data_IF_412454446267
#
_entry.id   IF_412454446267
#
_cell.length_a   1.000
_cell.length_b   1.000
_cell.length_c   1.000
_cell.angle_alpha   90.00
_cell.angle_beta   90.00
_cell.angle_gamma   90.00
#
_symmetry.space_group_name_H-M   'P 1'
#
loop_
_entity.id
_entity.type
_entity.pdbx_description
1 polymer ?
#
# COMPACT_ATOMS: atom_id res chain seq x y z
N UNK A 1 -15.16 -4.35 6.24
CA UNK A 1 -16.06 -5.36 5.08
C UNK A 1 -15.57 -6.50 5.67
N UNK A 2 -16.16 -7.77 5.99
CA UNK A 2 -15.49 -9.02 5.88
C UNK A 2 -15.61 -9.62 4.26
N UNK A 3 -14.76 -10.52 3.68
CA UNK A 3 -14.67 -11.06 2.53
C UNK A 3 -14.33 -12.43 2.21
N UNK A 4 -14.84 -13.11 1.81
CA UNK A 4 -14.23 -14.52 1.80
C UNK A 4 -13.88 -15.11 0.26
N UNK A 5 -13.67 -14.56 -0.48
CA UNK A 5 -13.45 -14.27 -2.35
C UNK A 5 -12.69 -13.75 -3.24
N UNK A 6 -12.21 -13.77 -3.87
CA UNK A 6 -11.48 -12.80 -4.78
C UNK A 6 -12.49 -11.91 -5.80
N UNK A 7 -14.06 -12.02 -5.59
CA UNK A 7 -15.27 -11.53 -6.11
C UNK A 7 -15.19 -10.32 -5.07
N UNK A 8 -15.72 -11.16 -3.85
CA UNK A 8 -16.54 -10.19 -3.15
C UNK A 8 -14.65 -8.90 -2.55
N UNK A 9 -13.84 -9.46 -3.01
CA UNK A 9 -13.18 -8.18 -2.41
C UNK A 9 -12.90 -7.30 -3.78
N UNK A 10 -12.97 -7.47 -4.91
CA UNK A 10 -12.96 -6.55 -5.62
C UNK A 10 -14.58 -5.52 -6.01
N UNK A 11 -15.62 -6.44 -5.19
CA UNK A 11 -16.77 -5.72 -5.12
C UNK A 11 -16.01 -4.41 -3.59
N UNK A 12 -15.73 -5.24 -3.01
CA UNK A 12 -15.86 -4.27 -1.40
C UNK A 12 -14.61 -3.00 -1.12
N UNK A 13 -13.33 -3.29 -2.57
CA UNK A 13 -12.42 -2.38 -3.05
C UNK A 13 -13.36 -1.29 -3.56
N UNK A 14 -14.58 -1.57 -4.99
CA UNK A 14 -15.45 -0.79 -5.83
C UNK A 14 -16.71 0.01 -4.86
N UNK A 15 -16.80 -0.14 -3.95
CA UNK A 15 -17.87 -0.21 -3.11
C UNK A 15 -17.00 1.16 -2.41
N UNK A 16 -15.64 0.61 -1.67
CA UNK A 16 -14.98 1.94 -0.91
C UNK A 16 -14.42 3.26 -2.33
N UNK A 17 -14.28 3.12 -3.36
CA UNK A 17 -13.83 3.67 -4.54
C UNK A 17 -15.19 4.76 -5.04
N UNK A 18 -16.68 3.91 -5.02
CA UNK A 18 -17.64 4.98 -5.39
C UNK A 18 -17.76 6.12 -4.04
N UNK A 19 -17.92 5.11 -2.70
CA UNK A 19 -17.87 6.13 -1.30
C UNK A 19 -17.22 7.33 -1.47
N UNK A 20 -15.56 7.11 -2.06
CA UNK A 20 -14.78 8.27 -2.34
C UNK A 20 -14.80 9.15 -3.05
N UNK A 21 -15.55 8.45 -4.52
CA UNK A 21 -15.99 9.80 -5.55
C UNK A 21 -16.82 10.61 -4.90
N UNK A 22 -17.83 9.84 -4.57
CA UNK A 22 -19.26 10.67 -4.05
C UNK A 22 -18.37 11.63 -3.11
N UNK A 23 -18.14 11.30 -2.03
CA UNK A 23 -17.34 12.45 -0.85
C UNK A 23 -16.18 13.37 -1.58
N UNK A 24 -16.09 13.11 -2.52
CA UNK A 24 -14.97 14.02 -3.25
C UNK A 24 -15.63 14.87 -3.78
N UNK A 25 -16.67 14.67 -5.07
CA UNK A 25 -17.70 15.60 -5.77
C UNK A 25 -18.60 16.57 -4.12
N UNK A 26 -19.01 16.10 -3.54
CA UNK A 26 -19.72 16.98 -2.44
C UNK A 26 -18.67 17.60 -2.05
N UNK A 27 -17.45 17.43 -1.90
CA UNK A 27 -16.92 18.52 -0.99
C UNK A 27 -16.70 19.43 -2.41
N UNK A 28 -16.12 18.76 -3.67
CA UNK A 28 -16.27 20.16 -4.79
C UNK A 28 -17.32 21.02 -5.13
N UNK A 29 -18.24 20.54 -4.78
CA UNK A 29 -19.75 21.48 -5.00
C UNK A 29 -19.75 22.71 -3.59
N UNK A 30 -19.52 21.98 -2.71
CA UNK A 30 -19.52 22.76 -1.44
C UNK A 30 -18.10 23.94 -1.28
N UNK A 31 -16.98 23.51 -1.82
CA UNK A 31 -15.80 24.46 -2.48
C UNK A 31 -16.78 25.72 -3.43
N UNK A 32 -17.23 25.17 -4.94
CA UNK A 32 -17.75 25.97 -5.93
C UNK A 32 -18.75 26.82 -4.69
N UNK A 33 -19.31 26.70 -4.28
CA UNK A 33 -20.77 27.37 -3.21
C UNK A 33 -20.41 28.61 -2.70
N UNK A 34 -18.99 28.22 -1.71
CA UNK A 34 -18.56 29.05 -1.52
C UNK A 34 -17.59 30.26 -1.92
N UNK A 35 -17.39 30.13 -3.37
CA UNK A 35 -16.80 30.73 -4.26
C UNK A 35 -17.32 31.46 -5.12
N UNK A 36 -18.95 30.77 -5.04
CA UNK A 36 -19.51 32.12 -5.41
C UNK A 36 -20.94 31.76 -5.10
N UNK A 37 -21.18 32.68 -4.12
CA UNK A 37 -22.16 33.09 -3.28
C UNK A 37 -23.37 33.33 -4.50
N UNK A 38 -24.43 32.83 -4.85
CA UNK A 38 -25.52 32.61 -5.41
C UNK A 38 -25.83 34.53 -5.04
N UNK A 39 -26.15 35.22 -5.88
CA UNK A 39 -26.27 36.68 -5.14
C UNK A 39 -27.77 36.33 -5.12
N UNK A 40 -28.11 36.59 -3.65
CA UNK A 40 -29.69 36.13 -3.11
C UNK A 40 -30.53 37.42 -3.83
N UNK A 41 -30.64 37.00 -5.44
CA UNK A 41 -31.74 37.64 -5.73
C UNK A 41 -32.64 38.00 -5.15
N UNK A 42 -33.71 39.34 -4.67
CA UNK A 42 -34.84 39.57 -3.72
C UNK A 42 -35.87 38.97 -4.11
N UNK A 43 -36.54 38.26 -3.52
CA UNK A 43 -38.03 37.46 -3.69
C UNK A 43 -38.98 38.37 -3.99
N UNK A 44 -38.75 38.77 -5.24
CA UNK A 44 -40.07 39.48 -6.08
C UNK A 44 -41.15 38.80 -5.92
N UNK A 45 -41.78 38.80 -4.61
CA UNK A 45 -43.44 38.36 -5.24
C UNK A 45 -43.88 39.53 -6.01
N UNK A 46 -44.23 38.92 -7.43
CA UNK A 46 -45.13 39.37 -8.62
C UNK A 46 -45.72 37.64 -9.13
N UNK A 47 -46.75 37.68 -8.89
CA UNK A 47 -47.58 37.60 -9.48
C UNK A 47 -47.42 36.33 -11.05
N UNK A 48 -48.43 35.06 -10.74
CA UNK A 48 -48.79 34.18 -12.28
C UNK A 48 -49.01 35.10 -13.21
N UNK A 49 -48.63 35.05 -14.85
CA UNK A 49 -49.44 34.98 -15.97
C UNK A 49 -49.00 33.83 -16.26
N UNK A 50 -49.86 33.18 -16.36
CA UNK A 50 -49.46 32.07 -17.78
C UNK A 50 -49.05 33.26 -19.17
N UNK A 51 -48.79 31.83 -19.65
CA UNK A 51 -48.58 32.24 -21.10
C UNK A 51 -47.49 31.04 -21.81
N UNK A 52 -48.20 30.62 -22.34
CA UNK A 52 -47.69 29.12 -22.97
C UNK A 52 -46.70 29.47 -24.07
N UNK A 53 -45.46 28.92 -24.07
CA UNK A 53 -44.63 29.24 -24.89
C UNK A 53 -44.13 27.77 -25.62
N UNK A 54 -44.74 27.19 -26.77
CA UNK A 54 -44.67 26.12 -27.60
C UNK A 54 -42.59 25.98 -27.35
N UNK A 55 -42.59 24.55 -27.09
CA UNK A 55 -41.39 23.51 -26.75
C UNK A 55 -40.77 23.52 -28.53
N UNK A 56 -39.96 24.49 -28.68
CA UNK A 56 -39.08 23.77 -30.59
C UNK A 56 -38.59 22.72 -30.00
N UNK A 57 -38.94 21.30 -30.38
CA UNK A 57 -38.17 20.08 -31.00
C UNK A 57 -36.69 20.56 -31.18
N UNK A 58 -35.64 20.18 -30.40
CA UNK A 58 -34.24 20.19 -30.91
C UNK A 58 -34.32 18.74 -31.32
N UNK A 59 -34.18 19.03 -32.88
CA UNK A 59 -33.73 17.61 -33.83
C UNK A 59 -32.08 17.79 -33.20
N UNK A 60 -31.20 16.92 -32.64
CA UNK A 60 -29.89 16.37 -32.60
C UNK A 60 -29.56 15.53 -34.20
N UNK A 61 -28.88 16.41 -34.98
CA UNK A 61 -28.05 15.97 -35.69
C UNK A 61 -26.64 15.31 -35.32
N UNK A 62 -26.49 14.31 -35.63
CA UNK A 62 -24.77 13.78 -34.92
C UNK A 62 -24.13 14.02 -36.01
N UNK A 63 -22.98 15.14 -36.35
CA UNK A 63 -22.10 14.79 -37.33
C UNK A 63 -21.16 13.31 -37.51
N UNK A 64 -21.09 12.63 -38.06
CA UNK A 64 -20.06 11.68 -37.90
C UNK A 64 -19.03 12.25 -39.02
N UNK A 65 -18.00 12.83 -38.10
CA UNK A 65 -16.55 12.94 -39.38
C UNK A 65 -15.60 12.04 -39.16
N UNK A 66 -15.91 11.19 -39.86
CA UNK A 66 -14.12 9.78 -39.76
C UNK A 66 -13.23 11.28 -40.61
N UNK A 67 -11.98 11.39 -39.80
CA UNK A 67 -10.63 12.20 -40.58
C UNK A 67 -9.67 11.33 -39.90
N UNK A 68 -9.08 10.69 -40.64
CA UNK A 68 -8.03 9.76 -40.98
C UNK A 68 -6.47 10.94 -41.50
N UNK A 69 -5.71 11.38 -40.83
CA UNK A 69 -4.73 11.90 -41.35
C UNK A 69 -3.57 11.43 -40.24
N UNK A 70 -3.11 10.42 -41.00
CA UNK A 70 -1.75 10.32 -41.23
C UNK A 70 -0.83 11.37 -41.73
N UNK A 71 0.39 11.75 -40.52
CA UNK A 71 1.56 12.67 -41.44
C UNK A 71 2.70 12.54 -39.84
N UNK A 72 3.36 11.71 -40.00
CA UNK A 72 4.99 12.32 -40.41
C UNK A 72 5.22 12.91 -39.32
N UNK A 73 6.43 12.09 -38.86
CA UNK A 73 8.21 12.57 -38.78
C UNK A 73 7.97 14.39 -38.15
N UNK A 74 8.05 15.08 -36.92
CA UNK A 74 9.61 15.61 -36.51
C UNK A 74 10.25 14.91 -35.25
N UNK A 75 11.42 14.61 -35.80
CA UNK A 75 12.57 14.44 -35.08
C UNK A 75 12.95 16.01 -33.81
N UNK A 76 12.62 15.31 -32.88
CA UNK A 76 13.08 16.53 -31.76
C UNK A 76 14.69 16.45 -31.20
N UNK A 77 15.48 17.06 -31.47
CA UNK A 77 17.11 17.12 -30.98
C UNK A 77 17.38 17.16 -29.63
N UNK A 78 18.05 15.85 -29.25
CA UNK A 78 19.60 16.25 -28.66
C UNK A 78 19.45 18.30 -28.24
N UNK A 79 19.51 18.38 -26.84
CA UNK A 79 20.65 19.41 -26.08
C UNK A 79 21.19 18.86 -25.18
N UNK A 80 22.45 17.99 -24.88
CA UNK A 80 23.09 17.62 -23.90
C UNK A 80 23.63 19.79 -23.29
N UNK A 81 23.54 19.49 -22.37
CA UNK A 81 23.53 20.82 -21.26
C UNK A 81 24.37 20.51 -19.91
N UNK A 82 25.61 20.16 -19.60
CA UNK A 82 26.35 20.15 -18.99
C UNK A 82 26.79 21.86 -18.11
N UNK A 83 26.63 22.12 -16.96
CA UNK A 83 27.57 22.53 -16.20
C UNK A 83 26.60 23.05 -14.71
N UNK A 84 27.23 22.77 -13.84
CA UNK A 84 27.63 23.44 -12.07
C UNK A 84 26.79 24.35 -11.06
N UNK A 85 26.55 23.61 -10.50
CA UNK A 85 26.71 24.45 -9.46
C UNK A 85 26.67 25.90 -8.61
N UNK A 86 25.72 26.15 -7.59
CA UNK A 86 26.09 26.51 -6.93
C UNK A 86 25.09 26.96 -5.64
N UNK A 87 25.61 26.86 -4.41
CA UNK A 87 24.68 26.76 -2.74
C UNK A 87 23.68 28.21 -2.85
N UNK A 88 22.61 27.83 -2.13
CA UNK A 88 22.58 28.69 -0.09
C UNK A 88 20.85 28.14 -0.26
N UNK A 89 20.49 27.61 0.47
CA UNK A 89 19.13 27.28 1.14
C UNK A 89 19.09 27.64 2.30
N UNK A 90 18.64 28.65 2.95
CA UNK A 90 18.65 29.31 3.77
C UNK A 90 17.50 28.15 5.12
N UNK A 91 17.88 27.90 5.91
CA UNK A 91 17.10 27.37 7.11
C UNK A 91 16.07 28.28 7.64
N UNK A 92 14.59 28.25 6.99
CA UNK A 92 13.81 28.75 7.84
C UNK A 92 12.94 28.07 8.69
N UNK A 93 12.81 28.21 9.64
CA UNK A 93 12.38 27.64 11.34
C UNK A 93 11.13 27.85 10.78
N UNK A 94 10.32 26.46 10.51
CA UNK A 94 9.12 26.62 10.31
C UNK A 94 7.92 26.37 11.88
N UNK A 95 8.10 27.36 12.24
CA UNK A 95 6.96 27.71 13.66
C UNK A 95 6.03 26.40 13.41
N UNK A 96 6.08 25.36 14.44
CA UNK A 96 5.01 24.22 14.18
C UNK A 96 3.74 24.94 14.99
N UNK A 97 2.84 25.52 14.48
CA UNK A 97 2.06 25.52 14.94
C UNK A 97 0.83 24.15 15.36
N UNK A 98 0.49 24.01 16.44
CA UNK A 98 -0.41 22.54 16.30
C UNK A 98 -1.80 23.16 16.21
N UNK A 99 -2.69 22.35 15.28
CA UNK A 99 -3.34 22.09 14.57
C UNK A 99 -4.13 21.16 15.60
N UNK A 100 -4.82 22.09 16.69
CA UNK A 100 -5.72 21.04 17.60
C UNK A 100 -6.95 21.00 17.16
N UNK A 101 -7.65 20.12 16.74
CA UNK A 101 -8.95 19.96 16.53
C UNK A 101 -9.53 20.06 14.69
N UNK A 102 -9.44 19.54 13.83
CA UNK A 102 -9.96 19.06 12.81
C UNK A 102 -10.87 18.00 13.05
N UNK A 103 -11.66 17.88 13.41
CA UNK A 103 -13.18 17.11 13.46
C UNK A 103 -12.68 16.19 12.41
N UNK A 104 -12.64 14.76 12.81
CA UNK A 104 -12.35 13.31 12.20
C UNK A 104 -13.54 13.70 11.18
N UNK A 105 -13.24 13.78 9.54
CA UNK A 105 -14.27 14.28 8.51
C UNK A 105 -14.81 12.82 7.86
N UNK A 106 -15.12 11.72 8.53
CA UNK A 106 -15.02 10.69 8.38
C UNK A 106 -14.15 10.01 7.09
N UNK A 107 -13.11 10.91 6.89
CA UNK A 107 -12.33 10.80 5.59
C UNK A 107 -11.46 8.98 6.10
N UNK A 108 -11.85 8.22 4.89
CA UNK A 108 -11.03 6.77 4.58
C UNK A 108 -9.80 7.52 4.40
N UNK A 109 -8.67 7.17 5.56
CA UNK A 109 -7.01 7.33 5.31
C UNK A 109 -6.32 6.11 5.01
N UNK A 110 -6.94 4.52 4.97
CA UNK A 110 -6.09 3.64 4.57
C UNK A 110 -7.12 2.10 4.27
N UNK A 111 -6.63 1.75 3.52
CA UNK A 111 -7.19 0.33 3.21
C UNK A 111 -6.29 -0.65 3.66
N UNK A 112 -6.80 -1.50 4.31
CA UNK A 112 -5.93 -3.03 5.05
C UNK A 112 -6.74 -4.22 4.10
N UNK A 113 -6.26 -4.96 3.34
CA UNK A 113 -6.33 -6.35 2.56
C UNK A 113 -5.62 -6.99 3.65
N UNK A 114 -6.58 -7.86 4.42
CA UNK A 114 -5.75 -9.57 5.45
C UNK A 114 -6.93 -10.28 4.64
N UNK A 115 -6.46 -11.73 4.29
CA UNK A 115 -4.99 -11.52 3.67
C UNK A 115 -4.95 -11.50 2.43
N UNK A 116 -4.44 -11.36 1.88
CA UNK A 116 -4.70 -11.36 0.04
C UNK A 116 -4.82 -12.89 -0.31
N UNK A 117 -4.17 -13.64 -0.27
CA UNK A 117 -3.32 -14.90 -0.60
C UNK A 117 -4.50 -16.17 -0.56
N UNK A 118 -5.43 -15.94 0.96
CA UNK A 118 -6.55 -16.64 1.15
C UNK A 118 -7.74 -16.60 -0.17
N UNK A 119 -8.08 -15.08 -0.35
CA UNK A 119 -9.06 -14.65 -1.28
C UNK A 119 -8.64 -15.27 -2.74
N UNK A 120 -7.41 -15.46 -3.19
CA UNK A 120 -6.92 -15.30 -4.60
C UNK A 120 -6.27 -16.92 -4.72
N UNK A 121 -5.75 -17.73 -3.34
CA UNK A 121 -5.06 -19.32 -3.65
C UNK A 121 -6.76 -20.09 -4.29
N UNK A 122 -7.49 -20.12 -4.06
CA UNK A 122 -8.78 -21.22 -5.32
C UNK A 122 -8.90 -20.82 -6.54
N UNK A 123 -8.27 -19.18 -7.33
CA UNK A 123 -8.04 -19.43 -8.54
C UNK A 123 -6.97 -19.47 -9.14
N UNK A 124 -5.54 -19.17 -8.09
CA UNK A 124 -4.57 -19.58 -8.71
C UNK A 124 -4.13 -21.10 -8.73
N UNK A 125 -4.80 -22.31 -7.56
CA UNK A 125 -4.50 -23.71 -8.23
C UNK A 125 -5.37 -24.45 -9.32
N UNK A 126 -6.70 -23.35 -9.44
CA UNK A 126 -7.09 -24.22 -11.00
C UNK A 126 -7.35 -23.19 -12.14
N UNK A 127 -6.68 -21.97 -11.69
CA UNK A 127 -6.07 -21.15 -13.62
C UNK A 127 -5.44 -20.53 -13.37
N UNK A 128 -4.54 -20.65 -13.02
CA UNK A 128 -3.27 -20.02 -12.60
C UNK A 128 -2.87 -18.49 -13.52
N UNK A 129 -2.92 -18.58 -15.03
CA UNK A 129 -2.89 -17.21 -15.74
C UNK A 129 -3.93 -16.53 -15.35
N UNK A 130 -5.18 -17.24 -15.47
CA UNK A 130 -5.88 -16.26 -15.62
C UNK A 130 -6.34 -15.31 -14.10
N UNK A 131 -6.22 -16.05 -12.90
CA UNK A 131 -5.86 -15.30 -11.83
C UNK A 131 -4.99 -14.39 -11.56
N UNK A 132 -3.52 -14.76 -12.07
CA UNK A 132 -2.70 -13.68 -12.36
C UNK A 132 -3.11 -12.27 -12.83
N UNK A 133 -3.69 -12.51 -14.37
CA UNK A 133 -3.94 -11.34 -14.86
C UNK A 133 -5.15 -10.58 -13.99
N UNK A 134 -6.27 -11.43 -13.59
CA UNK A 134 -7.02 -10.14 -12.86
C UNK A 134 -6.36 -9.91 -11.43
N UNK A 135 -5.62 -10.33 -10.85
CA UNK A 135 -4.68 -10.23 -9.40
C UNK A 135 -3.77 -8.98 -10.19
N UNK A 136 -3.16 -8.72 -11.13
CA UNK A 136 -2.66 -7.89 -11.67
C UNK A 136 -3.27 -6.87 -12.00
N UNK A 137 -4.39 -6.29 -12.35
CA UNK A 137 -5.44 -5.78 -13.06
C UNK A 137 -6.23 -5.16 -11.94
N UNK A 138 -6.04 -6.05 -10.55
CA UNK A 138 -6.88 -5.29 -9.17
C UNK A 138 -6.14 -4.75 -8.43
N UNK A 139 -4.91 -5.09 -8.68
CA UNK A 139 -3.07 -4.64 -8.10
C UNK A 139 -2.84 -3.25 -8.75
N UNK A 140 -3.32 -2.61 -10.28
CA UNK A 140 -2.99 -1.29 -10.85
C UNK A 140 -4.69 -0.60 -10.29
N UNK A 141 -5.32 -1.29 -10.34
CA UNK A 141 -6.70 -0.31 -9.82
C UNK A 141 -7.06 0.07 -8.47
N UNK A 142 -6.28 -0.62 -7.37
CA UNK A 142 -6.02 -0.67 -6.08
C UNK A 142 -5.27 0.54 -6.09
N UNK A 143 -3.60 0.58 -6.64
CA UNK A 143 -2.42 1.59 -6.47
C UNK A 143 -3.27 2.72 -6.97
N UNK A 144 -3.85 2.96 -8.19
CA UNK A 144 -4.58 3.90 -8.57
C UNK A 144 -5.84 4.56 -7.98
N UNK A 145 -6.27 4.08 -7.55
CA UNK A 145 -7.45 4.44 -6.52
C UNK A 145 -6.79 5.31 -5.01
N UNK A 146 -5.22 4.26 -4.65
CA UNK A 146 -4.87 4.66 -3.36
C UNK A 146 -4.10 6.20 -3.92
N UNK A 147 -3.45 6.46 -5.25
CA UNK A 147 -2.90 7.62 -5.53
C UNK A 147 -3.87 8.42 -6.32
N UNK A 148 -5.15 8.32 -6.37
CA UNK A 148 -6.12 9.33 -6.84
C UNK A 148 -6.29 9.83 -5.44
N UNK A 149 -6.61 9.54 -4.37
CA UNK A 149 -7.32 9.68 -3.03
C UNK A 149 -6.29 9.97 -1.95
N UNK A 150 -4.85 9.88 -2.41
CA UNK A 150 -4.05 10.15 -1.07
C UNK A 150 -4.56 8.87 -0.07
N UNK A 151 -4.78 7.70 -0.07
CA UNK A 151 -4.89 6.76 0.59
C UNK A 151 -3.53 6.16 1.12
N UNK A 152 -3.07 5.13 2.20
CA UNK A 152 -2.15 4.42 2.53
C UNK A 152 -2.72 2.89 2.24
N UNK A 153 -2.26 2.19 1.63
CA UNK A 153 -2.93 0.62 1.53
C UNK A 153 -1.73 -0.74 1.59
N UNK A 154 -2.69 -1.44 3.21
CA UNK A 154 -1.27 -2.22 2.95
C UNK A 154 -1.99 -3.72 2.81
N UNK A 155 -1.08 -4.24 2.12
CA UNK A 155 -1.71 -5.67 1.67
C UNK A 155 -0.90 -6.41 2.50
N UNK A 156 -1.46 -7.73 3.25
CA UNK A 156 -0.88 -8.57 3.89
C UNK A 156 -0.91 -9.96 3.24
N UNK A 157 0.05 -10.43 2.78
CA UNK A 157 0.34 -11.73 1.86
C UNK A 157 0.88 -12.72 2.62
N UNK A 158 0.70 -13.96 2.46
CA UNK A 158 1.28 -15.42 2.97
C UNK A 158 2.54 -15.71 2.35
N UNK A 159 3.47 -16.54 3.38
CA UNK A 159 4.65 -16.80 3.07
C UNK A 159 4.71 -18.31 2.42
N UNK A 160 5.06 -18.27 1.64
CA UNK A 160 4.98 -20.11 0.98
C UNK A 160 6.57 -21.15 0.88
N UNK A 161 7.24 -21.71 1.27
CA UNK A 161 8.64 -22.21 1.53
C UNK A 161 8.78 -22.89 0.26
N UNK A 162 9.84 -22.64 -0.30
CA UNK A 162 10.60 -23.12 -1.41
C UNK A 162 11.84 -24.26 -1.05
N UNK A 163 12.05 -25.12 -1.68
CA UNK A 163 12.70 -26.14 -1.62
C UNK A 163 13.73 -25.74 -1.63
N UNK A 164 14.61 -26.16 -0.99
CA UNK A 164 15.89 -25.43 -0.99
C UNK A 164 16.92 -26.00 -1.78
N UNK A 165 16.73 -25.29 -2.37
CA UNK A 165 17.93 -25.69 -4.31
C UNK A 165 19.09 -25.98 -3.92
N UNK A 166 19.88 -27.15 -3.90
CA UNK A 166 21.12 -27.58 -3.88
C UNK A 166 22.05 -26.31 -4.56
N UNK A 167 22.95 -25.55 -4.55
CA UNK A 167 23.59 -24.69 -5.05
C UNK A 167 23.61 -24.26 -6.53
N UNK A 168 22.54 -23.32 -6.50
CA UNK A 168 22.84 -22.78 -8.45
C UNK A 168 22.79 -20.89 -7.71
N UNK A 169 23.99 -20.15 -8.17
CA UNK A 169 24.48 -19.20 -7.99
C UNK A 169 23.34 -17.66 -8.10
N UNK A 170 22.24 -17.91 -8.34
CA UNK A 170 21.53 -16.83 -8.33
C UNK A 170 20.44 -17.06 -7.26
N UNK A 171 20.38 -16.19 -5.74
CA UNK A 171 19.35 -16.04 -5.41
C UNK A 171 18.25 -15.65 -5.81
N UNK A 172 16.97 -16.08 -5.19
CA UNK A 172 15.72 -15.67 -5.92
C UNK A 172 15.49 -14.35 -5.61
N UNK A 173 15.24 -13.53 -6.32
CA UNK A 173 14.26 -12.08 -6.21
C UNK A 173 13.69 -11.85 -5.06
N UNK A 174 13.56 -11.37 -4.16
CA UNK A 174 13.50 -11.10 -3.18
C UNK A 174 13.57 -12.69 -1.83
N UNK A 175 14.22 -12.64 -1.67
CA UNK A 175 15.26 -13.52 -0.97
C UNK A 175 15.41 -13.09 0.41
N UNK A 176 15.19 -13.14 1.70
CA UNK A 176 15.94 -12.88 2.39
C UNK A 176 17.12 -12.61 2.98
N UNK A 177 17.82 -11.66 3.23
CA UNK A 177 19.31 -11.55 4.33
C UNK A 177 19.66 -12.83 5.35
N UNK A 178 18.63 -13.28 6.18
CA UNK A 178 18.56 -14.00 7.12
C UNK A 178 19.09 -15.63 6.16
N UNK A 179 19.47 -16.04 6.74
CA UNK A 179 19.60 -18.01 6.33
C UNK A 179 18.74 -18.52 6.76
N UNK A 180 17.95 -18.58 8.47
CA UNK A 180 16.72 -18.97 8.70
C UNK A 180 15.70 -19.01 7.89
N UNK A 181 15.77 -17.81 7.17
CA UNK A 181 14.31 -17.33 6.10
C UNK A 181 14.88 -17.56 4.50
N UNK A 182 15.86 -18.32 4.25
CA UNK A 182 16.21 -18.53 2.79
C UNK A 182 15.04 -19.06 2.16
N UNK A 183 14.40 -20.25 2.83
CA UNK A 183 13.57 -20.82 1.97
C UNK A 183 11.94 -20.01 1.91
N UNK A 184 12.04 -19.18 2.54
CA UNK A 184 10.81 -18.37 2.96
C UNK A 184 10.77 -17.45 1.31
N UNK A 185 9.54 -17.38 0.51
CA UNK A 185 9.07 -16.69 -0.53
C UNK A 185 7.92 -16.34 -0.54
N UNK A 186 7.28 -14.86 -0.79
CA UNK A 186 5.88 -14.55 -0.83
C UNK A 186 5.25 -15.07 -1.95
N UNK A 187 4.09 -15.52 -1.13
CA UNK A 187 2.94 -16.62 -1.99
C UNK A 187 2.81 -15.88 -3.37
N UNK A 188 2.50 -15.12 -3.69
CA UNK A 188 1.94 -14.39 -4.47
C UNK A 188 3.35 -14.02 -5.27
N UNK A 189 4.65 -14.16 -4.99
CA UNK A 189 5.49 -13.62 -5.86
C UNK A 189 5.45 -14.92 -7.14
N UNK A 190 5.57 -14.14 -8.41
CA UNK A 190 6.48 -13.06 -8.80
C UNK A 190 5.50 -11.79 -9.05
N UNK A 191 3.86 -11.68 -8.61
CA UNK A 191 3.06 -10.61 -9.10
C UNK A 191 3.18 -9.46 -7.73
N UNK A 192 3.24 -9.80 -6.80
CA UNK A 192 2.81 -8.61 -6.17
C UNK A 192 4.20 -7.17 -6.14
N UNK A 193 5.49 -8.05 -6.14
CA UNK A 193 6.96 -6.95 -6.04
C UNK A 193 6.64 -5.87 -7.28
N UNK A 194 6.05 -5.98 -8.13
CA UNK A 194 5.77 -5.47 -9.46
C UNK A 194 4.65 -4.14 -9.37
N UNK A 195 4.16 -4.42 -8.17
CA UNK A 195 2.62 -3.81 -7.88
C UNK A 195 2.75 -3.32 -6.42
N UNK A 196 4.00 -3.17 -5.80
CA UNK A 196 4.02 -2.79 -3.99
C UNK A 196 5.09 -1.52 -4.56
N UNK A 197 4.85 -0.80 -3.52
CA UNK A 197 6.28 0.26 -3.44
C UNK A 197 6.97 -0.09 -2.26
N UNK A 198 6.78 -0.98 -1.45
CA UNK A 198 7.53 -1.40 -0.17
C UNK A 198 7.10 -2.73 0.49
N UNK A 199 8.22 -3.55 0.27
CA UNK A 199 7.93 -5.28 0.42
C UNK A 199 8.36 -5.52 1.47
N UNK A 200 7.72 -5.65 2.33
CA UNK A 200 7.90 -6.22 3.79
C UNK A 200 8.06 -7.47 4.05
N UNK A 201 9.12 -8.56 4.94
CA UNK A 201 8.90 -9.56 5.26
C UNK A 201 9.23 -9.57 6.99
N UNK A 202 8.07 -10.12 7.49
CA UNK A 202 7.89 -10.45 9.08
C UNK A 202 8.48 -11.91 9.59
N UNK A 203 9.78 -12.06 9.85
CA UNK A 203 10.09 -13.54 10.13
C UNK A 203 10.45 -13.39 11.61
N UNK A 204 10.25 -14.57 12.36
CA UNK A 204 10.79 -15.45 13.79
C UNK A 204 12.40 -15.32 13.57
N UNK A 205 13.12 -14.90 14.23
CA UNK A 205 14.45 -15.27 14.46
C UNK A 205 14.98 -14.93 15.68
N UNK A 206 15.75 -16.06 16.13
CA UNK A 206 16.39 -16.50 17.37
C UNK A 206 17.26 -14.97 18.30
N UNK A 207 16.32 -14.97 19.46
CA UNK A 207 17.29 -13.49 20.47
C UNK A 207 18.78 -13.57 20.07
N UNK A 208 19.18 -14.73 20.66
CA UNK A 208 20.39 -14.85 21.05
C UNK A 208 21.11 -15.91 20.58
N UNK A 209 22.32 -15.81 20.54
CA UNK A 209 23.31 -17.04 19.39
C UNK A 209 22.82 -18.15 20.19
N UNK A 210 22.97 -18.26 21.49
CA UNK A 210 22.10 -19.39 22.26
C UNK A 210 21.07 -20.08 21.79
N UNK A 211 20.03 -18.90 21.48
CA UNK A 211 19.21 -20.00 20.91
C UNK A 211 19.13 -20.16 19.73
N UNK A 212 19.82 -19.58 18.78
CA UNK A 212 19.97 -19.94 17.58
C UNK A 212 21.12 -21.72 17.27
N UNK A 213 22.44 -21.62 18.63
CA UNK A 213 22.88 -22.69 18.60
C UNK A 213 21.29 -24.15 19.00
N UNK A 214 20.55 -23.30 19.88
CA UNK A 214 19.49 -24.37 20.29
C UNK A 214 18.29 -24.74 19.43
N UNK A 215 17.95 -23.99 18.89
CA UNK A 215 16.95 -24.29 17.21
C UNK A 215 17.90 -24.88 16.35
N UNK A 216 19.58 -24.95 16.15
CA UNK A 216 20.22 -25.87 15.12
C UNK A 216 20.06 -27.14 14.94
N UNK A 217 20.76 -27.19 16.37
CA UNK A 217 20.78 -28.60 17.46
C UNK A 217 19.45 -29.69 17.40
N UNK A 218 18.32 -28.82 17.64
CA UNK A 218 16.94 -29.50 17.21
C UNK A 218 16.78 -30.02 15.80
N UNK A 219 16.87 -29.14 14.87
CA UNK A 219 17.15 -29.18 13.24
C UNK A 219 17.39 -30.90 12.89
N UNK A 220 17.88 -31.54 13.39
CA UNK A 220 18.73 -32.86 12.77
C UNK A 220 18.46 -33.71 14.09
N UNK A 221 17.56 -33.65 15.23
CA UNK A 221 17.02 -34.54 15.88
C UNK A 221 15.91 -34.65 15.87
N UNK A 222 15.22 -35.85 16.15
CA UNK A 222 13.70 -36.35 16.73
C UNK A 222 13.19 -35.54 17.78
N UNK A 223 12.01 -35.07 17.67
CA UNK A 223 11.30 -34.28 18.55
C UNK A 223 11.13 -34.75 20.05
N UNK A 224 11.59 -35.94 19.84
CA UNK A 224 11.17 -36.61 21.55
C UNK A 224 12.04 -36.33 22.35
N UNK A 225 13.01 -35.92 22.38
CA UNK A 225 14.31 -35.80 23.71
C UNK A 225 14.37 -34.52 24.02
N UNK A 226 13.95 -33.44 23.63
CA UNK A 226 13.92 -31.97 23.78
C UNK A 226 13.40 -31.64 25.11
N UNK A 227 13.93 -32.40 26.21
CA UNK A 227 13.15 -31.62 27.68
C UNK A 227 13.90 -30.63 27.77
N UNK A 228 13.78 -29.67 28.05
CA UNK A 228 14.35 -28.16 28.93
C UNK A 228 14.09 -27.07 28.95
N UNK A 229 14.43 -26.25 27.26
CA UNK A 229 14.90 -25.22 26.90
C UNK A 229 14.44 -24.55 25.70
N UNK A 230 13.45 -23.63 25.88
CA UNK A 230 12.49 -23.39 25.05
C UNK A 230 13.45 -21.78 24.52
N UNK A 231 14.19 -22.25 23.08
CA UNK A 231 14.70 -21.08 22.32
C UNK A 231 13.54 -19.63 22.60
N UNK A 232 14.30 -18.70 23.01
CA UNK A 232 13.44 -17.14 22.64
C UNK A 232 13.82 -17.13 21.16
N UNK A 233 12.71 -16.30 20.95
CA UNK A 233 12.78 -15.61 19.25
C UNK A 233 12.40 -14.44 19.53
N UNK A 234 12.46 -13.56 18.26
CA UNK A 234 12.28 -12.06 17.94
C UNK A 234 11.87 -11.69 16.96
N UNK A 235 10.66 -11.18 16.71
CA UNK A 235 10.27 -10.87 16.03
C UNK A 235 10.91 -9.87 14.91
N UNK A 236 11.49 -9.94 13.25
CA UNK A 236 12.20 -9.38 12.77
C UNK A 236 11.31 -8.78 11.12
N UNK A 237 11.37 -7.57 11.16
CA UNK A 237 10.93 -6.95 9.90
C UNK A 237 12.16 -6.38 8.62
N UNK A 238 12.29 -7.09 7.92
CA UNK A 238 13.04 -6.54 6.88
C UNK A 238 12.44 -6.35 5.69
N UNK A 239 13.32 -5.60 4.84
CA UNK A 239 12.54 -4.72 3.84
C UNK A 239 13.57 -5.61 2.08
N UNK A 240 12.50 -6.35 1.51
CA UNK A 240 12.91 -6.88 0.45
C UNK A 240 13.00 -6.60 -0.77
N UNK A 241 12.02 -5.62 -0.59
CA UNK A 241 11.83 -4.41 -1.89
C UNK A 241 11.23 -2.90 -1.96
N UNK A 242 12.18 -1.95 -2.09
CA UNK A 242 11.62 -0.91 -2.35
C UNK A 242 11.90 0.13 -3.48
N UNK A 243 11.08 0.61 -4.11
CA UNK A 243 10.72 1.04 -5.47
C UNK A 243 11.13 2.60 -5.51
N UNK A 244 11.33 3.03 -4.07
CA UNK A 244 11.37 4.56 -4.19
C UNK A 244 12.90 5.11 -3.65
N UNK A 245 13.54 3.87 -2.93
CA UNK A 245 14.48 4.28 -1.91
C UNK A 245 15.51 2.81 -1.88
N UNK A 246 16.36 2.93 -1.01
CA UNK A 246 17.65 2.44 -0.87
C UNK A 246 17.34 1.53 0.52
N UNK A 247 16.48 0.99 0.64
CA UNK A 247 16.08 0.51 2.28
C UNK A 247 16.48 -1.31 1.74
N UNK A 248 16.36 -1.28 0.68
CA UNK A 248 16.42 -3.25 0.52
C UNK A 248 17.28 -3.61 1.45
N UNK A 249 17.07 -4.84 1.98
CA UNK A 249 18.12 -5.37 3.51
C UNK A 249 18.09 -4.59 4.47
N UNK A 250 17.36 -3.59 5.00
CA UNK A 250 17.05 -3.01 5.72
C UNK A 250 16.28 -3.48 6.66
N UNK A 251 16.45 -3.88 8.24
CA UNK A 251 16.09 -4.63 9.30
C UNK A 251 15.63 -3.92 10.06
N UNK A 252 14.40 -4.22 11.04
CA UNK A 252 14.39 -3.85 12.58
C UNK A 252 13.73 -5.08 13.06
N UNK A 253 14.47 -5.20 14.77
CA UNK A 253 13.70 -6.53 15.66
C UNK A 253 12.69 -5.52 16.54
N UNK A 254 12.03 -6.55 16.28
CA UNK A 254 10.76 -5.85 17.50
C UNK A 254 10.15 -7.64 17.81
N UNK A 255 8.99 -6.89 18.83
CA UNK A 255 8.48 -7.91 19.91
C UNK A 255 6.97 -7.80 20.50
N UNK A 256 6.34 -7.83 21.06
CA UNK A 256 5.41 -7.69 21.45
C UNK A 256 4.96 -7.65 22.96
N UNK A 257 4.50 -6.95 23.55
CA UNK A 257 4.67 -6.54 24.84
C UNK A 257 3.30 -7.50 25.13
N UNK A 258 2.82 -7.51 26.63
CA UNK A 258 0.69 -8.37 27.05
C UNK A 258 0.42 -7.66 26.55
N UNK A 259 0.45 -6.27 26.68
CA UNK A 259 -0.52 -5.94 25.71
C UNK A 259 -1.26 -5.41 24.29
N UNK A 260 0.25 -5.89 23.74
CA UNK A 260 -0.17 -6.31 22.36
C UNK A 260 0.48 -4.81 21.64
N UNK A 261 1.06 -4.12 22.27
CA UNK A 261 1.92 -3.25 21.36
C UNK A 261 3.70 -3.36 20.65
N UNK A 262 4.10 -2.79 20.46
CA UNK A 262 5.40 -3.28 19.23
C UNK A 262 6.32 -2.50 20.19
N UNK A 263 6.99 -3.15 20.43
CA UNK A 263 8.33 -3.45 21.70
C UNK A 263 9.41 -3.66 20.75
N UNK A 264 10.94 -2.44 20.53
CA UNK A 264 12.21 -2.53 20.37
C UNK A 264 12.85 -3.49 21.08
N UNK A 265 13.79 -3.96 20.14
CA UNK A 265 15.04 -5.14 20.87
C UNK A 265 15.97 -4.36 20.31
N UNK A 266 17.12 -4.62 21.07
CA UNK A 266 17.87 -3.98 21.11
C UNK A 266 19.04 -5.88 21.01
N UNK A 267 18.92 -6.10 19.72
CA UNK A 267 20.14 -7.17 18.73
C UNK A 267 20.73 -7.30 19.41
N UNK A 268 21.89 -6.06 19.89
CA UNK A 268 23.34 -6.46 20.34
C UNK A 268 22.81 -7.13 22.00
N UNK A 269 21.99 -6.56 22.87
CA UNK A 269 21.75 -6.29 24.24
C UNK A 269 20.44 -8.09 24.69
N UNK A 270 19.72 -7.94 24.02
CA UNK A 270 18.89 -9.47 23.87
C UNK A 270 18.13 -8.58 25.15
N UNK A 271 18.03 -7.46 25.39
CA UNK A 271 17.07 -7.12 26.53
C UNK A 271 16.09 -5.84 25.64
N UNK A 272 14.74 -6.04 25.32
CA UNK A 272 13.69 -4.72 25.51
C UNK A 272 14.31 -3.33 25.76
N UNK A 273 14.29 -2.78 24.73
CA UNK A 273 14.28 -1.21 25.79
C UNK A 273 13.44 -0.24 25.22
N UNK A 274 13.00 0.64 26.40
CA UNK A 274 11.77 1.56 26.77
C UNK A 274 11.05 1.45 25.68
N UNK A 275 9.79 1.77 25.63
CA UNK A 275 8.89 1.88 24.76
C UNK A 275 9.31 3.34 23.92
N UNK A 276 9.03 3.54 22.91
CA UNK A 276 8.94 4.71 22.03
C UNK A 276 7.60 4.92 21.69
N UNK A 277 7.03 5.96 22.28
CA UNK A 277 6.07 7.00 21.35
C UNK A 277 6.94 7.95 20.36
N UNK A 278 6.37 6.95 19.48
CA UNK A 278 7.77 7.60 17.38
C UNK A 278 6.98 8.89 17.53
N UNK A 279 7.77 10.15 17.31
CA UNK A 279 7.74 11.05 16.94
C UNK A 279 7.32 11.08 15.85
N UNK A 280 6.25 11.52 15.17
CA UNK A 280 6.28 12.27 14.01
C UNK A 280 5.77 11.70 12.61
N UNK A 281 5.59 10.01 12.55
CA UNK A 281 5.01 9.57 12.08
C UNK A 281 3.75 9.00 11.93
N UNK A 282 2.55 10.05 11.58
CA UNK A 282 1.46 9.48 11.56
C UNK A 282 0.78 8.66 10.72
N UNK A 283 1.50 7.60 10.65
CA UNK A 283 0.70 5.80 10.55
C UNK A 283 1.38 5.19 11.22
N UNK A 284 0.20 4.33 11.82
CA UNK A 284 0.01 3.85 12.49
C UNK A 284 0.38 2.57 12.00
N UNK A 285 1.57 2.03 11.09
CA UNK A 285 2.14 0.55 11.33
C UNK A 285 1.29 -0.15 12.14
N UNK A 286 0.14 -0.70 12.04
CA UNK A 286 -0.42 -2.02 12.50
C UNK A 286 -0.41 -2.76 11.60
N UNK A 287 0.66 -3.69 11.81
CA UNK A 287 0.77 -4.84 11.17
C UNK A 287 0.00 -5.78 11.09
#
# INVERSE_FOLDING_TARGET
>A
MRVFDFLGMIEAISEVREKLEIQRHERERKENDLLHPTPIEPIVLAQEQESGRKLKRIRSTIPDSDDEMEDEDDDIMLVDEEAQSSESVKQQENHIQEMEGEADDGRVGMIVVDNITHAVSPMMKTKYAQASALLTTFLRSLSQLTAMHKLSTILINAVTTVPKALSSATNPPLSSIFTSADHLMPALSPILPSHADLHLLITPQPLTRQDAVILESFSNKSPSQAVGSRAKRVSVVEVLSDRYGDRIGRWAAFDWDDSGLIVDVDAERGVPRKQYLLPGFASKVVL
#
